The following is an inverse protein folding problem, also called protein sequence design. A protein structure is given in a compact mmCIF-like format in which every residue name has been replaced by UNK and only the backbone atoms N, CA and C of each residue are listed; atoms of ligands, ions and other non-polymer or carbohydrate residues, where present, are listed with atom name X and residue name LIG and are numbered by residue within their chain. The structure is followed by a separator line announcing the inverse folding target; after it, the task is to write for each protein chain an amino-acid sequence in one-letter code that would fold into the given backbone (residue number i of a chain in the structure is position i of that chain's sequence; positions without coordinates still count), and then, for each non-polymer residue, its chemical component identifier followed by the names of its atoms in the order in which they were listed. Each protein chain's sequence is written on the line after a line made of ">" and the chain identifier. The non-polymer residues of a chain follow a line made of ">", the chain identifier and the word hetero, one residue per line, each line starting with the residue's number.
data_IF_286236515252
#
_entry.id   IF_286236515252
#
_cell.length_a   1.000
_cell.length_b   1.000
_cell.length_c   1.000
_cell.angle_alpha   90.00
_cell.angle_beta   90.00
_cell.angle_gamma   90.00
#
_symmetry.space_group_name_H-M   'P 1'
#
loop_
_entity.id
_entity.type
_entity.pdbx_description
1 polymer ?
#
# COMPACT_ATOMS: atom_id res chain seq x y z
N UNK A 1 -12.82 -38.79 22.22
CA UNK A 1 -11.76 -38.60 21.58
C UNK A 1 -12.52 -37.16 20.51
N UNK A 2 -11.66 -36.04 20.99
CA UNK A 2 -11.66 -35.06 20.37
C UNK A 2 -10.98 -34.89 19.59
N UNK A 3 -11.27 -34.43 18.14
CA UNK A 3 -10.63 -34.41 16.48
C UNK A 3 -10.19 -33.06 16.92
N UNK A 4 -8.64 -32.65 17.20
CA UNK A 4 -7.93 -31.44 17.00
C UNK A 4 -7.55 -31.35 15.54
N UNK A 5 -8.51 -30.02 15.16
CA UNK A 5 -8.05 -29.87 13.93
C UNK A 5 -6.85 -29.39 13.90
N UNK A 6 -6.07 -29.85 12.77
CA UNK A 6 -4.80 -29.22 12.67
C UNK A 6 -4.89 -27.57 12.50
N UNK A 7 -3.97 -27.15 13.49
CA UNK A 7 -3.46 -25.59 13.37
C UNK A 7 -2.90 -25.19 12.03
N UNK A 8 -2.36 -26.08 10.89
CA UNK A 8 -1.58 -25.46 10.29
C UNK A 8 -3.07 -24.66 8.90
N UNK A 9 -4.40 -25.78 9.19
CA UNK A 9 -5.34 -25.32 7.84
C UNK A 9 -6.08 -24.21 8.50
N UNK A 10 -5.97 -23.92 9.95
CA UNK A 10 -6.34 -22.39 10.27
C UNK A 10 -5.59 -21.08 10.11
N UNK A 11 -4.65 -21.19 10.34
CA UNK A 11 -3.33 -20.38 9.86
C UNK A 11 -3.74 -20.33 8.22
N UNK A 12 -4.06 -21.06 7.28
CA UNK A 12 -3.86 -20.98 5.81
C UNK A 12 -5.35 -20.12 5.54
N UNK A 13 -6.68 -20.58 6.19
CA UNK A 13 -7.74 -19.39 6.19
C UNK A 13 -7.66 -18.61 6.71
N UNK A 14 -6.96 -18.03 8.32
CA UNK A 14 -6.73 -16.85 8.45
C UNK A 14 -5.80 -16.01 7.44
N UNK A 15 -5.06 -16.46 6.55
CA UNK A 15 -4.13 -15.99 5.74
C UNK A 15 -4.89 -15.91 4.68
N UNK A 16 -5.74 -16.39 3.89
CA UNK A 16 -6.63 -16.48 2.69
C UNK A 16 -7.79 -15.55 2.66
N UNK A 17 -8.57 -15.47 3.97
CA UNK A 17 -9.46 -14.34 4.45
C UNK A 17 -8.60 -12.60 4.51
N UNK A 18 -7.45 -12.90 4.58
CA UNK A 18 -6.63 -11.34 4.81
C UNK A 18 -6.04 -10.97 3.40
N UNK A 19 -5.80 -12.25 2.56
CA UNK A 19 -5.19 -11.96 1.14
C UNK A 19 -6.50 -11.46 0.00
N UNK A 20 -7.71 -12.43 0.73
CA UNK A 20 -8.77 -11.86 -0.26
C UNK A 20 -9.47 -10.51 0.12
N UNK A 21 -9.66 -10.24 1.25
CA UNK A 21 -9.93 -8.71 2.01
C UNK A 21 -9.06 -7.34 1.40
N UNK A 22 -7.70 -7.69 1.04
CA UNK A 22 -6.99 -7.18 0.77
C UNK A 22 -6.87 -6.74 -1.13
N UNK A 23 -6.85 -7.70 -1.80
CA UNK A 23 -7.24 -7.57 -2.76
C UNK A 23 -8.49 -7.12 -3.10
N UNK A 24 -9.28 -7.58 -2.92
CA UNK A 24 -10.63 -7.06 -2.72
C UNK A 24 -10.95 -5.31 -2.32
N UNK A 25 -10.04 -5.03 -1.48
CA UNK A 25 -10.21 -3.28 -1.39
C UNK A 25 -9.32 -3.03 -2.26
N UNK A 26 -7.95 -3.30 -2.58
CA UNK A 26 -7.06 -3.11 -3.80
C UNK A 26 -7.68 -3.11 -4.69
N UNK A 27 -8.63 -3.81 -5.22
CA UNK A 27 -9.76 -3.58 -6.67
C UNK A 27 -11.01 -2.68 -6.42
N UNK A 28 -10.95 -2.51 -5.17
CA UNK A 28 -11.78 -1.28 -5.40
C UNK A 28 -11.37 0.29 -5.62
N UNK A 29 -10.86 0.04 -4.21
CA UNK A 29 -9.86 1.51 -5.06
C UNK A 29 -9.49 2.05 -6.47
N UNK A 30 -9.16 1.05 -6.77
CA UNK A 30 -8.12 0.75 -8.08
C UNK A 30 -9.64 1.30 -9.29
N UNK A 31 -10.77 0.30 -9.04
CA UNK A 31 -12.30 0.94 -9.97
C UNK A 31 -12.57 2.22 -9.82
N UNK A 32 -12.38 3.11 -8.41
CA UNK A 32 -12.99 3.98 -8.17
C UNK A 32 -12.14 4.92 -8.89
N UNK A 33 -10.66 4.84 -8.91
CA UNK A 33 -9.65 5.60 -9.86
C UNK A 33 -10.18 5.60 -11.08
N UNK A 34 -10.78 4.59 -12.00
CA UNK A 34 -10.86 4.10 -13.22
C UNK A 34 -12.62 5.19 -13.73
N UNK A 35 -13.46 4.98 -12.39
CA UNK A 35 -14.39 5.85 -12.37
C UNK A 35 -15.10 7.15 -12.94
N UNK A 36 -13.69 7.92 -11.68
CA UNK A 36 -13.76 9.24 -11.49
C UNK A 36 -13.19 10.09 -12.72
N UNK A 37 -12.19 9.14 -13.59
CA UNK A 37 -11.16 10.25 -14.41
C UNK A 37 -11.09 9.29 -15.80
N UNK A 38 -12.15 9.72 -16.56
CA UNK A 38 -12.02 10.07 -18.32
C UNK A 38 -11.58 11.77 -18.24
N UNK A 39 -10.28 11.82 -18.44
CA UNK A 39 -9.39 13.42 -18.92
C UNK A 39 -8.37 13.11 -19.77
N UNK A 40 -8.22 13.87 -20.88
CA UNK A 40 -7.24 14.15 -21.87
C UNK A 40 -5.65 13.71 -21.65
N UNK A 41 -5.41 13.50 -20.47
CA UNK A 41 -3.70 13.43 -21.00
C UNK A 41 -3.20 12.28 -21.23
N UNK A 42 -2.87 12.00 -22.09
CA UNK A 42 -1.78 11.14 -22.92
C UNK A 42 -0.56 10.56 -21.86
N UNK A 43 -1.33 9.66 -20.91
CA UNK A 43 0.04 8.76 -19.82
C UNK A 43 -0.36 7.89 -20.60
N UNK A 44 1.30 6.98 -21.07
CA UNK A 44 0.41 5.67 -21.26
C UNK A 44 -0.48 5.20 -20.78
N UNK A 45 -1.44 4.35 -21.22
CA UNK A 45 -2.29 3.38 -20.41
C UNK A 45 -1.44 2.19 -19.69
N UNK A 46 -1.39 2.05 -18.87
CA UNK A 46 -0.73 0.57 -18.07
C UNK A 46 -1.77 -0.89 -19.07
N UNK A 47 -1.16 -1.64 -18.89
CA UNK A 47 -2.20 -2.77 -19.71
C UNK A 47 -3.65 -3.05 -18.66
N UNK A 48 -4.61 -3.89 -19.72
CA UNK A 48 -5.97 -3.70 -18.62
C UNK A 48 -6.01 -4.42 -17.46
N UNK A 49 -5.10 -5.64 -17.49
CA UNK A 49 -4.70 -6.08 -16.10
C UNK A 49 -3.95 -5.23 -14.73
N UNK A 50 -3.45 -4.02 -15.37
CA UNK A 50 -2.90 -3.22 -14.32
C UNK A 50 -3.00 -2.00 -14.15
N UNK A 51 -4.27 -2.01 -13.31
CA UNK A 51 -4.59 -0.36 -12.56
C UNK A 51 -3.67 0.34 -12.36
N UNK A 52 -2.37 0.60 -12.53
CA UNK A 52 -1.56 1.60 -12.16
C UNK A 52 -1.72 2.96 -11.71
N UNK A 53 -1.45 3.29 -10.23
CA UNK A 53 -1.59 4.46 -10.25
C UNK A 53 -1.19 6.04 -10.91
N UNK A 54 -1.26 6.63 -11.42
CA UNK A 54 -0.66 7.29 -12.02
C UNK A 54 0.53 7.33 -12.33
N UNK A 55 0.91 6.96 -13.82
CA UNK A 55 2.72 7.33 -13.92
C UNK A 55 3.20 8.50 -14.36
N UNK A 56 4.42 9.38 -13.50
CA UNK A 56 4.96 10.85 -14.35
C UNK A 56 5.81 9.87 -14.96
N UNK A 57 6.49 10.62 -16.40
CA UNK A 57 7.57 10.61 -16.63
C UNK A 57 8.37 11.36 -16.16
N UNK A 58 9.90 11.41 -15.27
CA UNK A 58 10.80 11.97 -14.84
C UNK A 58 12.56 11.07 -15.46
N UNK A 59 12.89 12.20 -15.64
CA UNK A 59 14.68 11.78 -15.35
C UNK A 59 15.30 11.82 -13.95
N UNK A 60 15.62 10.72 -13.50
CA UNK A 60 15.60 10.43 -12.17
C UNK A 60 17.27 10.59 -11.70
N UNK A 61 17.88 10.93 -10.87
CA UNK A 61 19.25 11.41 -10.43
C UNK A 61 18.90 10.97 -8.76
N UNK A 62 20.13 10.30 -8.61
CA UNK A 62 20.46 10.33 -7.05
C UNK A 62 21.26 11.45 -7.08
N UNK A 63 21.67 11.84 -5.17
CA UNK A 63 22.33 12.83 -4.62
C UNK A 63 23.43 12.06 -4.62
N UNK A 64 23.84 13.08 -4.97
CA UNK A 64 25.57 12.37 -5.04
C UNK A 64 26.64 12.88 -3.29
N UNK A 65 26.99 12.10 -2.64
CA UNK A 65 27.99 12.62 -1.62
C UNK A 65 28.02 13.84 -2.02
N UNK A 66 28.31 14.93 -0.67
CA UNK A 66 29.30 16.19 -0.77
C UNK A 66 30.44 16.49 -1.83
N UNK A 67 29.85 17.32 -2.94
CA UNK A 67 30.85 17.73 -3.96
C UNK A 67 31.18 16.72 -5.28
N UNK A 68 30.02 16.04 -5.42
CA UNK A 68 30.10 15.13 -6.87
C UNK A 68 28.64 15.29 -7.33
N UNK A 69 28.63 15.26 -8.71
CA UNK A 69 27.56 15.55 -9.45
C UNK A 69 26.95 14.28 -9.20
N UNK A 70 25.40 15.15 -9.32
CA UNK A 70 24.58 13.68 -9.03
C UNK A 70 24.38 12.67 -9.99
N UNK A 71 24.05 12.07 -9.41
CA UNK A 71 24.36 10.50 -10.35
C UNK A 71 23.17 10.33 -11.66
N UNK A 72 22.91 10.43 -12.38
CA UNK A 72 21.68 10.05 -13.12
C UNK A 72 20.95 8.44 -12.53
N UNK A 73 19.81 8.35 -12.70
CA UNK A 73 19.52 6.91 -12.32
C UNK A 73 18.98 6.26 -13.73
N UNK A 74 18.39 7.61 -14.41
CA UNK A 74 17.42 7.31 -15.78
C UNK A 74 18.40 7.71 -16.85
N UNK A 75 18.73 6.74 -17.68
CA UNK A 75 19.56 7.09 -19.16
C UNK A 75 19.72 8.41 -19.34
N UNK A 76 20.36 9.15 -20.58
CA UNK A 76 20.57 10.14 -20.93
C UNK A 76 19.13 10.04 -22.40
N UNK A 77 18.61 10.96 -22.54
CA UNK A 77 17.25 10.90 -23.14
C UNK A 77 15.94 9.86 -22.53
N UNK A 78 16.22 9.27 -21.73
CA UNK A 78 14.89 8.31 -21.23
C UNK A 78 14.48 9.38 -20.00
N UNK A 79 13.06 8.36 -19.92
CA UNK A 79 12.29 8.71 -18.64
C UNK A 79 12.03 7.63 -17.76
N UNK A 80 12.24 7.90 -16.61
CA UNK A 80 11.55 6.74 -16.36
C UNK A 80 10.41 6.83 -15.25
N UNK A 81 9.44 6.05 -15.39
CA UNK A 81 7.37 6.04 -15.36
C UNK A 81 7.76 5.98 -13.81
N UNK A 82 7.40 7.08 -12.63
CA UNK A 82 7.30 7.32 -11.32
C UNK A 82 5.83 7.14 -10.81
N UNK A 83 5.90 6.63 -9.97
CA UNK A 83 4.23 6.87 -9.33
C UNK A 83 3.70 8.13 -8.95
N UNK A 84 2.87 8.64 -9.02
CA UNK A 84 2.16 9.55 -8.61
C UNK A 84 1.89 9.80 -7.14
N UNK A 85 2.65 10.58 -6.24
CA UNK A 85 2.25 10.83 -4.97
C UNK A 85 1.31 11.58 -4.65
N UNK A 86 0.45 11.32 -3.49
CA UNK A 86 -0.07 12.67 -3.09
C UNK A 86 0.77 13.40 -2.38
N UNK A 87 0.10 14.50 -2.02
CA UNK A 87 1.18 15.99 -1.51
C UNK A 87 1.94 15.54 -0.39
N UNK A 88 1.39 14.69 0.43
CA UNK A 88 1.95 14.56 1.70
C UNK A 88 3.20 13.65 1.61
N UNK A 89 2.84 12.79 0.72
CA UNK A 89 4.05 11.90 0.45
C UNK A 89 5.32 12.59 -0.51
N UNK A 90 4.71 13.66 -1.48
CA UNK A 90 5.33 13.97 -2.80
C UNK A 90 6.66 15.43 -2.37
N UNK A 91 6.51 15.78 -1.04
CA UNK A 91 7.39 16.75 -0.22
C UNK A 91 8.16 16.09 0.60
N UNK A 92 8.53 14.47 0.51
CA UNK A 92 9.45 14.03 1.15
C UNK A 92 10.67 13.64 0.31
N UNK A 93 11.94 13.97 0.76
CA UNK A 93 12.67 13.65 -0.32
C UNK A 93 12.93 11.93 -0.75
N UNK A 94 13.16 11.83 -1.70
CA UNK A 94 13.81 10.20 -2.11
C UNK A 94 14.13 9.35 -1.17
N UNK A 95 14.81 10.25 -0.88
CA UNK A 95 15.70 9.15 0.42
C UNK A 95 14.91 8.96 1.81
N UNK A 96 13.76 9.52 1.44
CA UNK A 96 13.39 10.06 3.38
C UNK A 96 12.61 8.32 3.47
N UNK A 97 12.91 8.22 4.53
CA UNK A 97 12.27 6.21 4.91
C UNK A 97 11.38 6.29 5.25
N UNK A 98 10.54 7.51 5.29
CA UNK A 98 8.77 7.66 5.53
C UNK A 98 8.21 6.93 4.26
N UNK A 99 8.76 7.40 3.15
CA UNK A 99 8.56 7.53 1.50
C UNK A 99 8.95 6.88 0.91
N UNK A 100 10.44 5.90 1.09
CA UNK A 100 10.37 4.83 1.12
C UNK A 100 9.65 3.52 1.15
N UNK A 101 9.40 3.62 2.40
CA UNK A 101 8.00 2.61 3.14
C UNK A 101 6.61 2.66 2.93
N UNK A 102 6.26 3.85 2.25
CA UNK A 102 5.06 3.97 1.54
C UNK A 102 4.98 3.74 0.24
N UNK A 103 6.12 3.42 -0.63
CA UNK A 103 6.29 2.96 -1.53
C UNK A 103 6.19 1.49 -1.57
N UNK A 104 7.27 1.05 -0.54
CA UNK A 104 6.80 -0.45 -0.07
C UNK A 104 5.62 -0.71 0.44
N UNK A 105 4.84 -0.37 0.58
CA UNK A 105 3.24 -0.57 1.08
C UNK A 105 2.79 -0.71 -0.27
N UNK A 106 2.99 0.47 -0.87
CA UNK A 106 2.10 0.16 -2.26
C UNK A 106 2.45 -0.53 -3.36
N UNK A 107 3.93 -0.96 -3.43
CA UNK A 107 4.22 -2.22 -4.11
C UNK A 107 3.78 -3.70 -3.68
N UNK A 108 3.87 -3.42 -2.20
CA UNK A 108 3.29 -4.94 -1.39
C UNK A 108 1.73 -4.76 -2.08
N UNK A 109 0.99 -4.69 -1.58
CA UNK A 109 -0.29 -4.16 -2.38
C UNK A 109 -0.61 -4.37 -3.37
N UNK A 110 0.01 -3.99 -4.67
CA UNK A 110 0.16 -4.36 -6.05
C UNK A 110 0.43 -5.53 -6.05
N UNK A 111 1.75 -6.09 -5.61
CA UNK A 111 2.02 -7.68 -6.25
C UNK A 111 0.78 -8.36 -5.35
N UNK A 112 -0.05 -8.04 -4.14
CA UNK A 112 -0.78 -8.80 -4.25
C UNK A 112 -2.42 -9.37 -5.26
N UNK A 113 -2.43 -8.17 -5.66
CA UNK A 113 -3.13 -8.20 -6.76
C UNK A 113 -3.17 -8.42 -7.96
N UNK A 114 -0.98 -8.44 -8.42
CA UNK A 114 -0.97 -8.64 -9.85
C UNK A 114 -0.22 -10.06 -9.76
N UNK A 115 -0.12 -10.85 -8.76
CA UNK A 115 0.12 -12.19 -9.18
C UNK A 115 -1.18 -12.94 -9.66
N UNK A 116 -1.38 -13.13 -11.02
CA UNK A 116 -1.79 -13.57 -11.92
C UNK A 116 -1.55 -15.05 -11.81
N UNK A 117 -2.95 -15.75 -11.39
CA UNK A 117 -2.25 -17.21 -10.89
C UNK A 117 -3.84 -17.95 -10.57
N UNK A 118 -4.76 -18.22 -10.76
CA UNK A 118 -5.66 -18.77 -10.40
C UNK A 118 -6.54 -17.94 -10.13
N UNK A 119 -7.46 -17.04 -10.83
CA UNK A 119 -8.68 -16.40 -10.98
C UNK A 119 -9.84 -18.16 -10.99
N UNK A 120 -10.35 -17.81 -10.77
CA UNK A 120 -11.35 -19.21 -10.46
C UNK A 120 -12.00 -18.84 -11.56
N UNK A 121 -11.68 -18.71 -12.72
CA UNK A 121 -12.26 -18.15 -13.90
C UNK A 121 -11.67 -18.60 -15.17
N UNK A 122 -11.52 -19.68 -16.02
CA UNK A 122 -11.01 -19.86 -17.24
C UNK A 122 -10.74 -18.43 -18.27
N UNK A 123 -9.37 -18.52 -18.13
CA UNK A 123 -8.92 -17.97 -19.50
C UNK A 123 -7.07 -17.67 -19.40
N UNK A 124 -6.79 -18.55 -19.41
CA UNK A 124 -5.04 -18.48 -20.48
C UNK A 124 -4.35 -17.20 -19.97
N UNK A 125 -2.82 -17.26 -19.35
CA UNK A 125 -1.91 -16.86 -19.79
C UNK A 125 -0.69 -17.43 -18.92
N UNK A 126 0.43 -18.24 -20.44
CA UNK A 126 1.49 -19.27 -19.93
C UNK A 126 2.16 -18.86 -19.23
N UNK A 127 3.00 -19.56 -18.21
CA UNK A 127 4.52 -19.96 -17.78
C UNK A 127 5.11 -21.03 -18.17
N UNK A 128 5.60 -21.17 -19.30
CA UNK A 128 6.43 -22.49 -19.71
C UNK A 128 6.88 -22.97 -18.54
N UNK A 129 7.03 -23.83 -17.67
CA UNK A 129 7.65 -24.37 -16.34
C UNK A 129 7.84 -25.86 -16.45
N UNK A 130 8.79 -25.79 -17.42
CA UNK A 130 9.08 -27.73 -17.32
C UNK A 130 9.14 -28.55 -15.85
N UNK A 131 8.02 -29.45 -15.95
CA UNK A 131 8.01 -30.60 -14.78
C UNK A 131 7.46 -29.86 -13.12
N UNK A 132 7.41 -29.00 -13.18
CA UNK A 132 7.22 -28.19 -11.50
C UNK A 132 5.52 -28.46 -11.29
N UNK A 133 4.64 -28.62 -10.77
CA UNK A 133 3.17 -27.96 -10.67
C UNK A 133 3.37 -26.93 -9.75
N UNK A 134 3.06 -25.76 -11.32
CA UNK A 134 3.53 -24.03 -10.82
C UNK A 134 2.26 -24.20 -9.54
N UNK A 135 2.37 -23.66 -8.59
CA UNK A 135 1.45 -23.15 -6.94
C UNK A 135 1.40 -21.74 -7.49
N UNK A 136 0.67 -21.73 -9.27
CA UNK A 136 -0.33 -20.17 -9.35
C UNK A 136 0.60 -19.20 -8.47
N UNK A 137 2.16 -18.94 -7.92
CA UNK A 137 2.25 -17.53 -7.54
C UNK A 137 1.27 -17.88 -6.12
N UNK A 138 0.69 -18.80 -5.22
CA UNK A 138 0.33 -19.08 -3.89
C UNK A 138 1.40 -18.40 -3.15
N UNK A 139 2.73 -18.75 -3.47
CA UNK A 139 3.87 -18.46 -2.19
C UNK A 139 4.42 -16.99 -2.42
N UNK A 140 4.00 -16.51 -3.42
CA UNK A 140 4.62 -15.22 -3.69
C UNK A 140 3.28 -14.48 -3.03
N UNK A 141 2.35 -14.82 -3.29
CA UNK A 141 1.13 -14.06 -2.49
C UNK A 141 0.84 -13.86 -0.86
N UNK A 142 1.54 -15.35 -0.37
CA UNK A 142 2.10 -15.72 0.86
C UNK A 142 2.95 -14.84 1.46
N UNK A 143 4.18 -14.47 0.80
CA UNK A 143 5.35 -13.42 1.32
C UNK A 143 5.33 -12.25 1.20
N UNK A 144 3.91 -11.49 0.22
CA UNK A 144 3.74 -10.26 0.33
C UNK A 144 2.63 -9.74 1.33
N UNK A 145 1.71 -10.77 1.61
CA UNK A 145 0.69 -11.05 2.35
C UNK A 145 1.42 -10.74 4.03
N UNK A 146 2.42 -11.35 3.95
CA UNK A 146 3.23 -11.65 5.19
C UNK A 146 3.94 -10.30 5.51
N UNK A 147 4.34 -9.94 4.73
CA UNK A 147 5.24 -8.37 4.86
C UNK A 147 3.64 -7.36 4.89
N UNK A 148 2.58 -7.50 4.45
CA UNK A 148 1.71 -6.35 4.86
C UNK A 148 1.17 -6.71 6.09
N UNK A 149 0.97 -7.51 6.32
CA UNK A 149 0.79 -8.15 7.78
C UNK A 149 1.79 -7.16 8.99
N UNK A 150 2.69 -7.32 8.70
CA UNK A 150 3.75 -6.83 9.18
C UNK A 150 4.13 -5.01 8.99
N UNK A 151 3.68 -4.79 8.16
CA UNK A 151 3.35 -3.40 8.07
C UNK A 151 2.48 -2.73 8.55
N UNK A 152 1.22 -3.24 8.46
CA UNK A 152 -0.25 -3.14 9.48
C UNK A 152 -0.13 -3.61 11.11
N UNK A 153 0.87 -4.20 11.16
CA UNK A 153 0.72 -4.29 12.60
C UNK A 153 2.03 -3.19 13.35
N UNK A 154 3.25 -2.18 12.70
CA UNK A 154 3.62 -1.60 13.13
C UNK A 154 3.40 -0.23 12.84
N UNK A 155 2.20 -0.33 12.02
CA UNK A 155 1.68 1.41 11.34
C UNK A 155 0.59 0.83 12.86
N UNK A 156 -0.29 0.35 13.28
CA UNK A 156 -0.53 -0.53 14.51
C UNK A 156 0.34 0.22 15.75
N UNK A 157 1.44 -0.14 15.88
CA UNK A 157 2.40 0.26 16.63
C UNK A 157 3.02 -0.98 18.09
N UNK A 158 2.82 -2.09 16.76
CA UNK A 158 3.44 -3.44 17.06
C UNK A 158 4.70 -3.53 17.36
N UNK A 159 5.83 -4.25 17.94
CA UNK A 159 7.05 -4.21 18.00
C UNK A 159 7.74 -5.70 17.86
N UNK A 160 8.43 -5.65 16.84
CA UNK A 160 9.26 -6.62 16.56
C UNK A 160 10.54 -7.03 17.13
N UNK A 161 11.28 -8.20 17.62
CA UNK A 161 12.35 -8.66 18.20
C UNK A 161 13.40 -9.00 16.85
N UNK A 162 14.51 -9.54 17.27
CA UNK A 162 15.42 -10.21 16.25
C UNK A 162 14.75 -11.79 15.69
N UNK A 163 14.93 -11.22 14.38
CA UNK A 163 14.59 -12.43 14.23
C UNK A 163 13.01 -12.17 13.24
N UNK A 164 12.62 -11.10 13.92
CA UNK A 164 11.20 -10.73 13.05
C UNK A 164 9.84 -11.33 13.41
N UNK A 165 10.30 -11.67 14.97
CA UNK A 165 9.33 -12.82 15.78
C UNK A 165 8.24 -10.98 16.06
N UNK A 166 7.09 -10.98 16.62
CA UNK A 166 6.13 -10.43 16.75
C UNK A 166 6.35 -9.99 18.67
N UNK A 167 6.57 -8.96 19.77
CA UNK A 167 6.96 -8.96 20.52
C UNK A 167 6.00 -8.39 21.58
N UNK A 168 5.90 -7.33 21.04
CA UNK A 168 4.19 -6.80 21.35
C UNK A 168 3.17 -6.80 20.43
N UNK A 169 2.00 -7.47 20.39
CA UNK A 169 0.35 -7.11 19.59
C UNK A 169 -0.06 -5.41 19.96
N UNK A 170 -0.43 -4.43 19.27
CA UNK A 170 -0.43 -3.43 19.60
C UNK A 170 -1.94 -3.53 19.19
N UNK A 171 -2.94 -2.43 20.25
CA UNK A 171 -4.43 -2.45 19.68
C UNK A 171 -4.38 -1.51 18.62
N UNK A 172 -5.92 -1.46 17.59
CA UNK A 172 -5.81 -0.50 16.76
C UNK A 172 -5.75 1.43 17.59
N UNK A 173 -4.76 1.57 16.88
CA UNK A 173 -4.03 2.89 16.91
C UNK A 173 -4.94 3.43 16.37
N UNK A 174 -5.59 4.86 16.86
CA UNK A 174 -6.15 6.30 16.13
C UNK A 174 -5.45 7.29 16.07
N UNK A 175 -5.46 7.40 14.53
CA UNK A 175 -4.83 8.76 14.03
C UNK A 175 -5.77 9.91 14.28
N UNK A 176 -7.56 9.93 14.30
CA UNK A 176 -7.65 11.10 14.62
C UNK A 176 -8.88 10.70 14.82
N UNK A 177 -9.13 10.97 16.33
CA UNK A 177 -10.32 10.46 17.23
C UNK A 177 -11.52 11.46 17.43
N UNK A 178 -12.36 10.60 17.39
CA UNK A 178 -13.84 11.42 17.52
C UNK A 178 -13.83 11.86 18.93
N UNK A 179 -13.67 13.32 19.33
CA UNK A 179 -14.09 13.42 21.00
C UNK A 179 -14.97 14.00 21.26
N UNK A 180 -16.10 14.43 20.09
CA UNK A 180 -17.16 15.02 20.40
C UNK A 180 -17.92 14.05 18.86
N UNK A 181 -19.26 13.67 19.28
CA UNK A 181 -20.11 12.63 17.91
C UNK A 181 -21.14 13.97 17.46
N UNK A 182 -20.30 14.83 16.22
CA UNK A 182 -20.99 15.29 15.34
C UNK A 182 -21.23 15.27 13.91
N UNK A 183 -22.66 14.62 13.81
CA UNK A 183 -22.96 13.99 12.49
C UNK A 183 -22.25 12.87 12.13
N UNK A 184 -21.92 12.41 11.14
CA UNK A 184 -21.68 11.22 10.74
C UNK A 184 -19.95 10.78 11.02
N UNK A 185 -19.51 11.90 11.76
CA UNK A 185 -17.84 11.55 11.98
C UNK A 185 -17.49 10.52 12.25
N UNK A 186 -16.70 10.07 12.20
CA UNK A 186 -16.10 8.19 12.04
C UNK A 186 -14.71 8.52 13.13
N UNK A 187 -14.03 7.83 13.30
CA UNK A 187 -12.80 7.55 13.65
C UNK A 187 -11.80 7.50 12.48
N UNK A 188 -10.57 7.76 12.20
CA UNK A 188 -9.49 7.60 11.69
C UNK A 188 -8.41 6.85 12.49
N UNK A 189 -8.81 5.60 11.84
CA UNK A 189 -7.40 4.43 12.01
C UNK A 189 -6.16 4.55 12.02
N UNK A 190 -5.30 4.17 12.60
CA UNK A 190 -3.52 4.16 11.62
C UNK A 190 -3.57 3.47 10.41
N UNK A 191 -3.94 2.00 10.64
CA UNK A 191 -3.98 1.57 8.95
C UNK A 191 -4.68 1.68 7.90
N UNK A 192 -6.22 2.51 8.45
CA UNK A 192 -6.49 3.29 7.32
C UNK A 192 -6.30 4.28 6.59
N UNK A 193 -5.62 5.35 7.52
CA UNK A 193 -4.63 6.34 7.19
C UNK A 193 -3.95 6.10 6.16
N UNK A 194 -2.81 5.03 6.46
CA UNK A 194 -1.69 4.77 5.59
C UNK A 194 -2.04 4.18 4.57
N UNK A 195 -3.09 3.61 4.19
CA UNK A 195 -3.68 2.74 3.65
C UNK A 195 -4.21 3.61 1.98
N UNK A 196 -5.32 4.49 2.97
CA UNK A 196 -5.86 5.27 1.94
C UNK A 196 -4.80 6.48 1.28
N UNK A 197 -3.70 6.57 2.12
CA UNK A 197 -2.66 7.54 1.77
C UNK A 197 -1.62 6.51 0.52
N UNK A 198 -1.26 5.78 0.77
CA UNK A 198 0.24 4.93 0.21
C UNK A 198 -0.46 4.46 -0.75
N UNK A 199 -1.74 3.27 -0.96
CA UNK A 199 -1.97 2.49 -1.74
C UNK A 199 -3.30 2.80 -2.62
N UNK A 200 -4.41 3.94 -2.15
CA UNK A 200 -5.40 4.41 -2.43
C UNK A 200 -4.97 5.93 -3.62
N UNK A 201 -4.23 6.50 -2.59
CA UNK A 201 -3.48 7.45 -3.20
C UNK A 201 -4.12 8.86 -2.94
N UNK A 202 -5.09 8.77 -1.92
CA UNK A 202 -5.97 9.86 -1.84
C UNK A 202 -5.06 10.83 -1.13
N UNK A 203 -5.48 11.89 -0.62
CA UNK A 203 -5.21 13.05 -0.04
C UNK A 203 -5.94 13.56 1.01
N UNK A 204 -5.34 14.11 1.64
CA UNK A 204 -5.42 14.14 3.54
C UNK A 204 -7.16 14.80 3.37
N UNK A 205 -7.75 15.73 2.49
CA UNK A 205 -8.90 16.09 2.48
C UNK A 205 -10.16 15.02 2.25
N UNK A 206 -9.82 14.52 1.30
CA UNK A 206 -10.50 13.26 0.92
C UNK A 206 -10.90 12.34 1.90
N UNK A 207 -9.47 11.88 2.74
CA UNK A 207 -9.86 11.12 3.73
C UNK A 207 -10.41 11.06 4.68
N UNK A 208 -10.51 12.98 4.96
CA UNK A 208 -11.15 13.28 5.92
C UNK A 208 -12.92 13.39 5.84
N UNK A 209 -13.23 13.85 4.31
CA UNK A 209 -14.67 13.81 4.34
C UNK A 209 -15.12 12.21 3.97
N UNK A 210 -14.32 11.35 3.41
CA UNK A 210 -14.58 9.99 3.25
C UNK A 210 -15.43 9.41 5.24
N UNK A 211 -14.70 10.09 5.66
CA UNK A 211 -15.02 9.66 7.10
C UNK A 211 -15.81 10.45 7.73
N UNK A 212 -16.18 11.85 7.29
CA UNK A 212 -16.99 12.68 7.97
C UNK A 212 -17.20 13.60 8.54
N UNK A 213 -15.18 14.22 8.22
CA UNK A 213 -15.42 15.06 8.92
C UNK A 213 -14.91 16.47 8.02
N UNK A 214 -14.85 17.75 8.64
CA UNK A 214 -14.33 18.91 7.30
C UNK A 214 -13.03 19.23 7.18
N UNK A 215 -12.99 19.39 6.05
CA UNK A 215 -11.54 20.04 5.21
C UNK A 215 -10.81 21.21 5.63
N UNK A 216 -11.30 21.25 7.27
CA UNK A 216 -10.22 22.55 7.77
C UNK A 216 -9.33 22.12 8.05
N UNK A 217 -8.03 23.07 7.78
CA UNK A 217 -6.61 22.98 7.81
C UNK A 217 -6.19 22.48 8.75
N UNK A 218 -6.72 22.50 10.47
CA UNK A 218 -6.28 22.04 11.58
C UNK A 218 -6.60 20.51 11.51
N UNK A 219 -7.64 20.13 10.72
CA UNK A 219 -7.78 18.35 11.04
C UNK A 219 -6.45 18.61 9.39
N UNK A 220 -6.60 18.93 8.61
CA UNK A 220 -5.84 18.72 8.05
C UNK A 220 -4.12 18.74 8.46
N UNK A 221 -3.54 19.42 9.16
CA UNK A 221 -2.28 19.56 9.22
C UNK A 221 -2.42 18.17 10.83
N UNK A 222 -3.40 18.15 11.55
CA UNK A 222 -3.59 17.04 12.67
C UNK A 222 -3.28 15.61 11.38
N UNK A 223 -3.89 15.26 10.93
CA UNK A 223 -3.96 14.14 10.31
C UNK A 223 -2.76 13.80 9.58
N UNK A 224 -1.98 14.99 8.72
CA UNK A 224 -0.38 15.18 8.34
C UNK A 224 0.26 14.59 9.17
N UNK A 225 0.25 15.20 10.06
CA UNK A 225 1.33 15.11 11.34
C UNK A 225 1.05 13.19 11.93
N UNK A 226 0.20 13.07 11.55
CA UNK A 226 -0.20 11.38 12.53
C UNK A 226 0.42 10.77 11.18
N UNK A 227 -0.03 10.94 10.12
CA UNK A 227 0.30 10.29 8.91
C UNK A 227 1.86 9.96 9.07
N UNK A 228 2.72 11.12 9.36
CA UNK A 228 3.80 10.95 8.71
C UNK A 228 5.03 10.02 10.31
N UNK A 229 4.14 10.54 11.59
CA UNK A 229 4.60 9.75 12.62
C UNK A 229 4.61 7.95 12.35
N UNK A 230 3.20 7.58 12.24
CA UNK A 230 2.97 6.29 11.92
C UNK A 230 4.28 5.86 10.76
N UNK A 231 4.06 6.38 9.65
CA UNK A 231 5.44 6.63 8.26
C UNK A 231 6.91 6.52 8.81
N UNK A 232 7.06 6.83 10.19
CA UNK A 232 8.24 6.79 10.39
C UNK A 232 8.40 5.49 11.39
N UNK A 233 7.34 4.96 12.35
CA UNK A 233 7.73 3.95 12.97
C UNK A 233 7.49 2.67 12.32
N UNK A 234 6.77 2.88 10.97
CA UNK A 234 6.92 1.25 10.24
C UNK A 234 8.35 1.28 9.00
N UNK A 235 9.57 2.79 9.32
CA UNK A 235 10.34 2.73 8.63
C UNK A 235 11.81 2.33 9.26
#
# INVERSE_FOLDING_TARGET
>A
MENAMPACNVATARARLFTDAIAFRALTGLAERRAGHIGPHAGARPPAALGGARVHLEALTDPAPEGSQARPVTPLGYRTATRALPPTLARLDRADPRRKVALMLADAAERIGSVGGAGWGDAGGGGDTSGGKSDGGATTRCKWAIRLRRLRDLAQGASYGPGGKLVMPAAPRVALPVQRKRGNRQEIKAWSLVWALCVEGQDLTQILARHGWSKQGKYIKQLGDAALEILADMA
#
